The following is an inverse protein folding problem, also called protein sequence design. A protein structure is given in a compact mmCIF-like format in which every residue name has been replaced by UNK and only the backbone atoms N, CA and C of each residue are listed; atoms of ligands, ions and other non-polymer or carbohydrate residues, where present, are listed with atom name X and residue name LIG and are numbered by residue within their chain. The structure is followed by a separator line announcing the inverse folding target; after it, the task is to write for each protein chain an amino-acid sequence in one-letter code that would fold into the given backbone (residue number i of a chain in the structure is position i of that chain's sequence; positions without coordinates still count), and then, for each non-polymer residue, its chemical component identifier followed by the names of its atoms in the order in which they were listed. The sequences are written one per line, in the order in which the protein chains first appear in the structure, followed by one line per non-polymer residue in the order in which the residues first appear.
data_IF_133577177104
#
_entry.id   IF_133577177104
#
_cell.length_a   1.000
_cell.length_b   1.000
_cell.length_c   1.000
_cell.angle_alpha   90.00
_cell.angle_beta   90.00
_cell.angle_gamma   90.00
#
_symmetry.space_group_name_H-M   'P 1'
#
loop_
_entity.id
_entity.type
_entity.pdbx_description
1 polymer ?
#
# COMPACT_ATOMS: atom_id res chain seq x y z
N UNK A 1 49.39 -0.88 -17.79
CA UNK A 1 48.57 -0.56 -16.86
C UNK A 1 48.38 -0.92 -15.69
N UNK A 2 48.78 -0.27 -14.48
CA UNK A 2 48.82 -1.05 -12.93
C UNK A 2 47.74 -1.39 -12.55
N UNK A 3 47.45 -2.68 -11.84
CA UNK A 3 45.30 -3.12 -12.04
C UNK A 3 45.92 -2.43 -10.30
N UNK A 4 44.77 -1.59 -10.14
CA UNK A 4 44.62 -1.53 -8.11
C UNK A 4 44.58 -2.50 -7.32
N UNK A 5 44.93 -2.57 -6.38
CA UNK A 5 45.40 -3.53 -5.39
C UNK A 5 43.81 -4.06 -4.55
N UNK A 6 43.43 -5.75 -4.81
CA UNK A 6 42.19 -5.71 -4.05
C UNK A 6 42.40 -5.25 -2.63
N UNK A 7 41.12 -5.14 -2.11
CA UNK A 7 41.01 -4.48 -0.82
C UNK A 7 40.70 -5.62 0.13
N UNK A 8 41.36 -5.52 1.48
CA UNK A 8 41.90 -7.28 2.38
C UNK A 8 40.36 -7.50 2.95
N UNK A 9 40.06 -8.56 2.60
CA UNK A 9 39.24 -9.35 2.88
C UNK A 9 39.03 -9.35 4.73
N UNK A 10 37.71 -8.68 4.27
CA UNK A 10 37.32 -8.60 5.92
C UNK A 10 37.23 -9.79 7.05
N UNK A 11 37.79 -9.29 7.99
CA UNK A 11 37.75 -10.14 8.88
C UNK A 11 36.53 -11.30 9.37
N UNK A 12 36.72 -12.63 9.46
CA UNK A 12 35.26 -13.05 10.22
C UNK A 12 35.12 -12.88 11.40
N UNK A 13 33.84 -12.03 11.38
CA UNK A 13 32.90 -11.62 12.79
C UNK A 13 33.65 -12.18 13.85
N UNK A 14 34.14 -12.55 14.83
CA UNK A 14 34.46 -13.32 16.12
C UNK A 14 32.91 -13.82 16.60
N UNK A 15 32.69 -14.84 16.83
CA UNK A 15 31.80 -15.41 17.09
C UNK A 15 31.89 -15.37 18.40
N UNK A 16 31.28 -14.37 19.00
CA UNK A 16 31.41 -13.43 20.87
C UNK A 16 30.69 -15.04 21.42
N UNK A 17 30.74 -16.25 21.49
CA UNK A 17 30.16 -17.16 22.62
C UNK A 17 29.76 -16.31 23.68
N UNK A 18 28.94 -15.64 23.65
CA UNK A 18 28.23 -14.96 24.99
C UNK A 18 27.08 -16.32 24.94
N UNK A 19 27.45 -17.32 26.09
CA UNK A 19 26.71 -18.71 26.26
C UNK A 19 25.85 -17.55 27.13
N UNK A 20 24.71 -17.96 26.29
CA UNK A 20 23.16 -17.75 27.29
C UNK A 20 23.30 -18.19 28.27
N UNK A 21 23.69 -17.47 29.57
CA UNK A 21 23.07 -18.65 30.68
C UNK A 21 22.05 -18.35 31.02
N UNK A 22 21.99 -20.71 30.61
CA UNK A 22 20.20 -21.06 31.45
C UNK A 22 19.95 -20.15 32.31
N UNK A 23 19.72 -19.28 32.70
CA UNK A 23 18.84 -19.19 34.29
C UNK A 23 17.82 -20.23 34.63
N UNK A 24 18.05 -20.81 35.23
CA UNK A 24 17.59 -22.51 35.85
C UNK A 24 15.68 -21.93 35.67
N UNK A 25 14.98 -23.10 35.58
CA UNK A 25 13.67 -22.94 35.27
C UNK A 25 13.51 -22.46 36.76
N UNK A 26 12.63 -21.00 36.33
CA UNK A 26 12.18 -20.20 37.89
C UNK A 26 11.18 -21.25 38.35
N UNK A 27 11.20 -22.42 39.26
CA UNK A 27 10.19 -22.72 39.93
C UNK A 27 9.40 -21.73 40.47
N UNK A 28 8.15 -21.64 39.77
CA UNK A 28 7.31 -20.53 40.58
C UNK A 28 6.12 -21.73 41.22
N UNK A 29 6.46 -21.38 42.20
CA UNK A 29 6.28 -22.46 43.73
C UNK A 29 4.12 -21.77 43.90
N UNK A 30 4.15 -20.43 42.74
CA UNK A 30 2.91 -19.82 43.42
C UNK A 30 2.06 -20.76 42.87
N UNK A 31 0.74 -21.29 43.42
CA UNK A 31 -0.21 -21.60 42.98
C UNK A 31 -1.09 -20.53 41.37
N UNK A 32 -1.51 -21.10 40.38
CA UNK A 32 -2.23 -20.34 39.53
C UNK A 32 -3.55 -20.20 40.05
N UNK A 33 -3.50 -18.90 40.25
CA UNK A 33 -4.74 -18.07 40.62
C UNK A 33 -5.41 -18.02 39.60
N UNK A 34 -6.98 -19.01 39.59
CA UNK A 34 -7.45 -19.34 38.90
C UNK A 34 -8.42 -18.02 38.71
N UNK A 35 -7.97 -16.72 38.07
CA UNK A 35 -8.44 -15.34 38.02
C UNK A 35 -9.34 -15.75 36.68
N UNK A 36 -10.75 -15.93 36.66
CA UNK A 36 -11.66 -16.22 35.50
C UNK A 36 -11.69 -14.61 34.95
N UNK A 37 -11.03 -14.52 33.99
CA UNK A 37 -10.66 -13.45 32.91
C UNK A 37 -12.03 -13.67 32.74
N UNK A 38 -12.69 -13.48 32.31
CA UNK A 38 -14.21 -12.75 31.82
C UNK A 38 -13.67 -12.08 30.41
N UNK A 39 -13.63 -13.27 29.29
CA UNK A 39 -13.02 -12.78 28.04
C UNK A 39 -13.95 -11.95 27.83
N UNK A 40 -13.20 -10.94 27.56
CA UNK A 40 -13.65 -9.26 26.90
C UNK A 40 -14.02 -9.46 25.74
N UNK A 41 -15.63 -9.82 25.71
CA UNK A 41 -16.02 -10.05 24.54
C UNK A 41 -15.55 -8.97 23.32
N UNK A 42 -14.95 -9.70 22.24
CA UNK A 42 -14.43 -8.88 20.95
C UNK A 42 -15.26 -7.80 20.77
N UNK A 43 -15.29 -6.69 20.85
CA UNK A 43 -16.36 -5.90 20.32
C UNK A 43 -16.07 -6.12 18.63
N UNK A 44 -17.28 -6.66 18.16
CA UNK A 44 -17.28 -7.12 16.38
C UNK A 44 -16.50 -6.00 15.56
N UNK A 45 -16.40 -6.35 14.50
CA UNK A 45 -15.77 -5.18 13.35
C UNK A 45 -16.56 -3.92 13.64
N UNK A 46 -15.64 -2.94 14.10
CA UNK A 46 -16.34 -1.25 14.13
C UNK A 46 -16.95 -1.40 12.56
N UNK A 47 -18.07 -0.93 12.40
CA UNK A 47 -18.66 0.06 10.99
C UNK A 47 -17.77 0.62 10.30
N UNK A 48 -17.66 0.17 8.93
CA UNK A 48 -17.25 1.75 8.33
C UNK A 48 -17.76 3.17 8.34
N UNK A 49 -17.19 4.07 8.66
CA UNK A 49 -18.21 5.55 8.07
C UNK A 49 -19.22 5.43 7.40
N UNK A 50 -20.07 6.21 7.51
CA UNK A 50 -21.50 6.51 6.37
C UNK A 50 -20.75 7.35 5.77
N UNK A 51 -20.02 8.21 5.54
CA UNK A 51 -19.43 9.29 4.25
C UNK A 51 -18.61 8.46 3.18
N UNK A 52 -17.83 7.71 4.11
CA UNK A 52 -16.95 6.77 3.12
C UNK A 52 -18.07 5.14 2.43
N UNK A 53 -18.71 5.01 3.27
CA UNK A 53 -19.49 3.71 2.19
C UNK A 53 -20.57 4.25 0.89
N UNK A 54 -20.91 5.73 1.59
CA UNK A 54 -21.57 6.65 0.57
C UNK A 54 -20.99 7.05 -0.65
N UNK A 55 -19.84 7.57 -0.85
CA UNK A 55 -18.44 7.68 -1.69
C UNK A 55 -18.13 6.13 -2.35
N UNK A 56 -17.76 5.46 -2.01
CA UNK A 56 -17.63 3.72 -2.52
C UNK A 56 -18.87 3.24 -3.04
N UNK A 57 -20.33 3.58 -2.70
CA UNK A 57 -21.42 3.01 -3.42
C UNK A 57 -21.33 4.17 -4.66
N UNK A 58 -21.31 5.25 -4.65
CA UNK A 58 -21.92 6.29 -5.50
C UNK A 58 -20.38 6.12 -6.53
N UNK A 59 -19.09 5.90 -6.25
CA UNK A 59 -18.62 5.38 -7.52
C UNK A 59 -19.01 4.13 -8.42
N UNK A 60 -19.70 3.00 -7.47
CA UNK A 60 -19.78 1.48 -7.34
C UNK A 60 -20.55 1.30 -8.27
N UNK A 61 -22.06 2.85 -8.35
CA UNK A 61 -23.10 1.61 -8.62
C UNK A 61 -24.01 0.78 -7.77
N UNK A 62 -22.87 0.37 -6.72
CA UNK A 62 -23.40 -0.73 -6.09
C UNK A 62 -22.97 -2.28 -6.24
N UNK A 63 -22.29 -1.93 -7.52
CA UNK A 63 -21.75 -3.57 -8.53
C UNK A 63 -20.50 -3.20 -7.88
N UNK A 64 -19.62 -4.75 -8.44
CA UNK A 64 -18.46 -5.59 -7.60
C UNK A 64 -17.83 -4.50 -8.75
N UNK A 65 -16.35 -3.68 -8.03
CA UNK A 65 -15.39 -3.06 -8.82
C UNK A 65 -14.11 -3.93 -9.03
N UNK A 66 -13.99 -4.95 -8.64
CA UNK A 66 -12.72 -6.24 -8.98
C UNK A 66 -12.63 -6.76 -10.29
N UNK A 67 -14.66 -7.75 -10.34
CA UNK A 67 -14.72 -8.16 -11.70
C UNK A 67 -14.10 -9.06 -12.09
N UNK A 68 -13.00 -10.31 -11.43
CA UNK A 68 -12.16 -10.93 -12.00
C UNK A 68 -12.91 -12.20 -12.21
N UNK A 69 -14.13 -12.42 -11.85
CA UNK A 69 -14.55 -13.25 -11.91
C UNK A 69 -15.79 -13.27 -12.34
N UNK A 70 -16.73 -11.87 -11.81
CA UNK A 70 -17.89 -11.81 -12.35
C UNK A 70 -17.64 -10.58 -13.45
N UNK A 71 -17.20 -10.17 -13.91
CA UNK A 71 -17.01 -8.99 -15.09
C UNK A 71 -17.69 -7.84 -14.52
N UNK A 72 -17.64 -7.58 -13.24
CA UNK A 72 -18.05 -6.46 -12.82
C UNK A 72 -19.42 -6.03 -12.60
N UNK A 73 -20.33 -7.52 -13.07
CA UNK A 73 -22.09 -7.29 -13.23
C UNK A 73 -22.88 -7.46 -11.79
N UNK A 74 -21.95 -8.33 -11.18
CA UNK A 74 -22.54 -9.02 -9.77
C UNK A 74 -22.72 -7.74 -8.51
N UNK A 75 -23.67 -7.75 -7.73
CA UNK A 75 -23.90 -7.18 -6.96
C UNK A 75 -22.70 -6.95 -5.81
N UNK A 76 -22.29 -5.87 -5.32
CA UNK A 76 -21.45 -6.18 -4.36
C UNK A 76 -21.93 -5.76 -2.90
N UNK A 77 -21.51 -6.91 -2.13
CA UNK A 77 -22.49 -7.39 -0.71
C UNK A 77 -21.38 -6.60 -0.12
N UNK A 78 -19.83 -6.52 0.06
CA UNK A 78 -19.56 -6.05 0.98
C UNK A 78 -18.02 -5.32 -0.05
N UNK A 79 -17.01 -4.32 0.92
CA UNK A 79 -15.71 -3.87 0.72
C UNK A 79 -14.51 -4.20 0.91
N UNK A 80 -14.05 -4.92 0.05
CA UNK A 80 -12.73 -5.60 -0.35
C UNK A 80 -11.89 -4.17 0.27
N UNK A 81 -10.79 -4.14 1.29
CA UNK A 81 -9.84 -3.14 1.62
C UNK A 81 -8.24 -3.29 0.67
N UNK A 82 -7.90 -2.82 0.04
CA UNK A 82 -6.95 -2.71 -0.52
C UNK A 82 -5.45 -3.15 0.42
N UNK A 83 -4.88 -1.78 1.20
CA UNK A 83 -4.94 -2.40 2.56
C UNK A 83 -4.88 -2.65 3.47
N UNK A 84 -4.67 -3.95 4.32
CA UNK A 84 -5.41 -4.62 4.72
C UNK A 84 -4.98 -4.21 6.58
N UNK A 85 -5.90 -4.31 7.54
CA UNK A 85 -6.07 -3.98 8.80
C UNK A 85 -5.58 -5.17 9.72
N UNK A 86 -3.93 -5.09 9.78
CA UNK A 86 -3.56 -6.08 10.71
C UNK A 86 -3.67 -6.22 11.87
N UNK A 87 -3.40 -7.16 12.34
CA UNK A 87 -3.81 -7.32 14.03
C UNK A 87 -3.01 -6.71 14.45
N UNK A 88 -4.48 -6.16 15.05
CA UNK A 88 -4.85 -4.94 16.17
C UNK A 88 -5.17 -3.76 15.61
N UNK A 89 -5.68 -3.83 14.50
CA UNK A 89 -6.56 -2.67 13.91
C UNK A 89 -5.84 -1.49 13.58
N UNK A 90 -6.15 -0.59 13.08
CA UNK A 90 -5.29 0.65 12.63
C UNK A 90 -5.82 1.61 14.06
N UNK A 91 -4.81 1.83 14.88
CA UNK A 91 -5.23 2.98 15.62
C UNK A 91 -4.32 3.97 15.05
N UNK A 92 -4.79 5.21 16.00
CA UNK A 92 -4.75 6.23 15.49
C UNK A 92 -5.03 6.99 13.86
N UNK A 93 -3.76 7.53 13.45
CA UNK A 93 -4.42 8.51 11.94
C UNK A 93 -3.77 7.02 11.22
N UNK A 94 -3.91 6.20 11.35
CA UNK A 94 -3.89 4.59 10.54
C UNK A 94 -5.56 4.44 10.60
N UNK A 95 -6.06 4.63 11.16
CA UNK A 95 -7.48 4.56 10.77
C UNK A 95 -8.06 5.23 9.83
N UNK A 96 -7.99 6.29 9.93
CA UNK A 96 -8.19 7.48 8.56
C UNK A 96 -7.46 6.71 7.19
N UNK A 97 -6.49 6.76 6.75
CA UNK A 97 -6.29 5.78 5.96
C UNK A 97 -6.37 4.55 5.70
N UNK A 98 -6.80 3.48 6.32
CA UNK A 98 -7.77 2.26 6.28
C UNK A 98 -8.81 2.39 6.17
N UNK A 99 -9.75 3.34 5.90
CA UNK A 99 -10.78 3.48 5.95
C UNK A 99 -11.06 4.66 4.69
N UNK A 100 -9.94 5.13 4.06
CA UNK A 100 -10.94 5.80 2.82
C UNK A 100 -11.05 5.15 1.96
N UNK A 101 -11.82 5.83 0.70
CA UNK A 101 -12.58 5.61 -0.38
C UNK A 101 -11.75 5.47 -1.19
N UNK A 102 -9.92 5.66 -1.41
CA UNK A 102 -8.98 4.97 -2.43
C UNK A 102 -8.40 3.49 -2.30
N UNK A 103 -9.12 3.50 -0.55
CA UNK A 103 -8.22 2.08 0.33
C UNK A 103 -9.58 1.16 -0.17
N UNK A 104 -10.81 1.44 -0.24
CA UNK A 104 -11.87 0.54 -0.30
C UNK A 104 -12.31 -0.02 -1.39
N UNK A 105 -12.86 -0.86 -1.93
CA UNK A 105 -13.59 -1.65 -3.46
C UNK A 105 -14.78 -2.82 -2.78
N UNK A 106 -15.60 -1.71 -3.54
CA UNK A 106 -17.33 -2.59 -3.75
C UNK A 106 -17.08 -3.93 -4.27
N UNK A 107 -17.17 -4.91 -3.99
CA UNK A 107 -17.04 -6.54 -4.20
C UNK A 107 -18.08 -7.19 -3.92
N UNK A 108 -18.62 -8.11 -5.04
CA UNK A 108 -19.15 -9.21 -4.71
C UNK A 108 -18.39 -10.22 -3.71
N UNK A 109 -18.92 -11.36 -3.15
CA UNK A 109 -18.33 -12.16 -2.33
C UNK A 109 -17.12 -13.53 -2.76
N UNK A 110 -17.39 -13.84 -4.34
CA UNK A 110 -16.45 -14.60 -4.82
C UNK A 110 -15.12 -13.99 -4.95
N UNK A 111 -15.25 -12.37 -5.89
CA UNK A 111 -13.99 -11.77 -6.10
C UNK A 111 -13.43 -11.00 -4.80
N UNK A 112 -14.31 -10.86 -3.61
CA UNK A 112 -13.62 -10.94 -2.45
C UNK A 112 -12.74 -11.97 -1.84
N UNK A 113 -13.16 -13.09 -1.97
CA UNK A 113 -12.82 -13.91 -1.46
C UNK A 113 -11.23 -14.19 -2.16
N UNK A 114 -11.61 -14.25 -3.30
CA UNK A 114 -10.41 -14.41 -4.57
C UNK A 114 -9.01 -13.88 -4.70
N UNK A 115 -9.52 -12.38 -4.11
CA UNK A 115 -8.26 -11.26 -4.00
C UNK A 115 -7.83 -11.44 -2.35
N UNK A 116 -8.20 -11.88 -1.07
CA UNK A 116 -7.88 -12.37 -0.02
C UNK A 116 -7.47 -13.53 0.07
N UNK A 117 -7.57 -14.67 -0.68
CA UNK A 117 -7.29 -16.10 -0.29
C UNK A 117 -6.62 -16.39 -1.50
N UNK A 118 -7.24 -16.62 -2.80
CA UNK A 118 -7.02 -17.46 -3.81
C UNK A 118 -6.09 -17.22 -4.46
N UNK A 119 -5.89 -15.94 -5.06
CA UNK A 119 -5.03 -15.46 -5.74
C UNK A 119 -4.19 -14.07 -5.22
N UNK A 120 -3.80 -14.05 -3.68
CA UNK A 120 -3.31 -12.49 -3.21
C UNK A 120 -2.32 -12.38 -3.94
N UNK A 121 -0.97 -13.12 -4.75
CA UNK A 121 -0.13 -12.33 -5.70
C UNK A 121 -0.79 -11.22 -6.97
N UNK A 122 -1.55 -12.23 -7.24
CA UNK A 122 -2.54 -11.55 -8.52
C UNK A 122 -3.38 -10.50 -8.36
N UNK A 123 -3.66 -10.44 -7.08
CA UNK A 123 -4.27 -8.85 -6.72
C UNK A 123 -3.45 -7.62 -6.17
N UNK A 124 -2.10 -8.09 -5.79
CA UNK A 124 -1.06 -6.99 -5.92
C UNK A 124 -0.51 -6.14 -7.15
N UNK A 125 -0.57 -7.70 -8.22
CA UNK A 125 -0.35 -6.83 -9.59
C UNK A 125 -1.21 -5.85 -10.70
N UNK A 126 -2.70 -6.30 -9.98
CA UNK A 126 -3.72 -5.58 -10.50
C UNK A 126 -3.98 -4.59 -9.13
N UNK A 127 -3.35 -4.28 -8.58
CA UNK A 127 -3.45 -3.17 -7.38
C UNK A 127 -4.85 -3.32 -6.85
N UNK A 128 -5.59 -4.42 -6.76
CA UNK A 128 -6.48 -4.53 -5.56
C UNK A 128 -5.79 -5.32 -4.29
N UNK A 129 -4.93 -5.39 -3.96
CA UNK A 129 -3.79 -4.90 -2.63
C UNK A 129 -2.73 -4.29 -2.54
N UNK A 130 -2.80 -3.73 -1.75
CA UNK A 130 -1.46 -3.00 -1.69
C UNK A 130 -0.40 -3.03 0.19
N UNK A 131 0.67 -3.48 -0.55
CA UNK A 131 1.40 -3.97 1.00
C UNK A 131 1.13 -3.19 2.11
N UNK A 132 1.10 -3.31 3.03
CA UNK A 132 0.71 -2.72 4.50
C UNK A 132 1.88 -1.85 4.98
N UNK A 133 3.01 -2.44 4.28
CA UNK A 133 4.55 -2.33 5.01
C UNK A 133 4.46 -0.92 3.95
N UNK A 134 3.90 -1.34 2.95
CA UNK A 134 4.67 -0.40 1.57
C UNK A 134 4.33 0.98 1.50
N UNK A 135 5.15 1.57 1.11
CA UNK A 135 5.73 3.23 0.88
C UNK A 135 4.63 3.81 0.38
N UNK A 136 3.61 3.33 -0.63
CA UNK A 136 3.11 3.90 -1.34
C UNK A 136 1.13 4.03 -0.86
N UNK A 137 0.93 5.19 -0.55
CA UNK A 137 -0.67 4.95 -0.17
C UNK A 137 -1.58 4.34 -1.17
N UNK A 138 -2.69 4.42 -0.94
CA UNK A 138 -3.93 3.48 -1.69
C UNK A 138 -4.11 4.68 -2.47
N UNK A 139 -4.15 5.60 -2.73
CA UNK A 139 -4.78 6.90 -4.09
C UNK A 139 -3.36 7.43 -4.65
N UNK A 140 -2.04 6.51 -4.38
CA UNK A 140 -1.28 6.78 -5.27
C UNK A 140 -1.06 5.44 -6.16
N UNK A 141 -1.43 4.32 -5.64
CA UNK A 141 -1.74 3.34 -6.33
C UNK A 141 -2.92 2.48 -7.71
N UNK A 142 -2.45 2.48 -8.73
CA UNK A 142 -2.81 2.09 -10.10
C UNK A 142 -3.98 0.75 -9.17
N UNK A 143 -4.91 0.27 -10.00
CA UNK A 143 -5.96 -0.47 -10.14
C UNK A 143 -6.71 -0.58 -10.85
N UNK A 144 -7.17 -1.94 -11.46
CA UNK A 144 -7.41 -2.25 -12.39
C UNK A 144 -8.94 -2.48 -12.01
N UNK A 145 -10.03 -1.46 -12.52
CA UNK A 145 -11.24 -1.38 -12.11
C UNK A 145 -11.69 -2.21 -13.22
N UNK A 146 -13.11 -2.94 -12.83
CA UNK A 146 -13.75 -4.21 -14.16
C UNK A 146 -14.73 -2.79 -15.16
N UNK A 147 -15.13 -2.02 -14.70
CA UNK A 147 -15.73 -0.93 -15.34
C UNK A 147 -14.92 0.00 -16.19
N UNK A 148 -13.96 0.09 -15.72
CA UNK A 148 -12.99 1.61 -16.05
C UNK A 148 -11.49 1.13 -16.67
N UNK A 149 -11.14 0.19 -16.11
CA UNK A 149 -9.68 -0.38 -16.73
C UNK A 149 -8.91 0.43 -15.63
N UNK A 150 -7.37 0.46 -16.01
CA UNK A 150 -6.58 0.87 -14.79
C UNK A 150 -6.50 2.51 -14.38
N UNK A 151 -7.37 2.81 -13.16
CA UNK A 151 -7.70 3.55 -12.66
C UNK A 151 -6.89 4.76 -11.27
N UNK A 152 -6.33 5.43 -10.98
CA UNK A 152 -6.52 5.84 -9.83
C UNK A 152 -7.65 5.90 -8.79
N UNK A 153 -8.44 5.47 -7.65
CA UNK A 153 -8.96 5.92 -6.75
C UNK A 153 -8.28 6.77 -5.90
N UNK A 154 -9.42 8.20 -5.90
CA UNK A 154 -9.23 9.53 -4.59
C UNK A 154 -9.73 8.94 -3.17
N UNK A 155 -9.46 10.13 -2.64
CA UNK A 155 -10.34 9.35 -0.95
C UNK A 155 -11.64 10.66 -1.13
N UNK A 156 -12.00 11.01 -2.09
CA UNK A 156 -13.47 11.52 -2.27
C UNK A 156 -14.65 10.49 -2.77
N UNK A 157 -13.91 9.39 -3.25
CA UNK A 157 -14.53 8.35 -4.27
C UNK A 157 -15.16 8.32 -5.35
N UNK A 158 -13.93 9.69 -6.33
CA UNK A 158 -13.88 9.82 -7.43
C UNK A 158 -12.57 8.92 -7.79
N UNK A 159 -12.10 8.79 -9.72
CA UNK A 159 -11.52 8.02 -10.01
C UNK A 159 -11.13 8.81 -11.21
N UNK A 160 -9.67 8.52 -12.00
CA UNK A 160 -9.49 9.12 -12.93
C UNK A 160 -8.62 7.94 -13.60
N UNK A 161 -8.19 8.02 -14.96
CA UNK A 161 -7.27 7.38 -15.53
C UNK A 161 -5.93 7.05 -15.05
N UNK A 162 -5.16 5.86 -14.64
CA UNK A 162 -3.80 5.45 -14.47
C UNK A 162 -2.67 5.76 -15.75
N UNK A 163 -1.61 6.74 -15.37
CA UNK A 163 -0.74 6.94 -16.69
C UNK A 163 -0.58 5.36 -16.98
N UNK A 164 0.11 5.24 -18.24
CA UNK A 164 0.27 4.03 -19.28
C UNK A 164 1.48 3.52 -18.24
N UNK A 165 2.88 4.28 -17.83
CA UNK A 165 3.80 4.04 -17.71
C UNK A 165 3.77 3.88 -16.14
N UNK A 166 2.39 3.54 -15.24
CA UNK A 166 2.42 3.62 -13.89
C UNK A 166 1.94 1.49 -14.06
N UNK A 167 1.38 1.31 -14.65
CA UNK A 167 1.22 0.04 -14.97
C UNK A 167 1.65 -1.06 -16.36
N UNK A 168 3.14 -0.40 -16.42
CA UNK A 168 4.13 -1.27 -17.29
C UNK A 168 4.55 -2.34 -16.61
N UNK A 169 4.98 -3.22 -16.93
CA UNK A 169 5.61 -4.27 -16.19
C UNK A 169 5.37 -4.81 -15.16
N UNK A 170 5.98 -5.75 -14.29
CA UNK A 170 5.82 -6.64 -13.21
C UNK A 170 5.00 -6.11 -12.00
N UNK A 171 5.64 -4.39 -12.25
CA UNK A 171 5.15 -4.22 -10.72
C UNK A 171 4.33 -2.91 -10.88
N UNK A 172 3.46 -2.58 -10.02
CA UNK A 172 2.67 -1.41 -10.19
C UNK A 172 3.45 -0.10 -9.65
N UNK A 173 3.82 0.80 -10.39
CA UNK A 173 4.65 1.97 -9.94
C UNK A 173 3.51 3.08 -9.28
N UNK A 174 3.95 3.70 -8.23
CA UNK A 174 3.18 4.69 -7.63
C UNK A 174 2.91 6.05 -8.35
N UNK A 175 1.62 6.23 -8.16
CA UNK A 175 1.67 7.75 -8.62
C UNK A 175 2.02 9.03 -8.08
N UNK A 176 2.67 9.65 -8.15
CA UNK A 176 2.43 10.80 -7.23
C UNK A 176 1.64 12.23 -8.42
N UNK A 177 0.80 13.08 -7.66
CA UNK A 177 0.29 13.77 -8.39
C UNK A 177 0.66 14.90 -7.82
N UNK A 178 1.20 16.07 -8.93
CA UNK A 178 2.06 17.22 -8.77
C UNK A 178 0.65 18.30 -9.12
N UNK A 179 0.57 20.09 -8.42
CA UNK A 179 -0.15 21.17 -9.13
C UNK A 179 0.39 21.59 -10.31
N UNK A 180 -0.57 22.10 -11.28
CA UNK A 180 0.33 22.77 -12.28
C UNK A 180 0.95 23.45 -11.63
N UNK A 181 1.42 24.58 -11.21
CA UNK A 181 1.79 25.25 -10.34
C UNK A 181 2.76 24.92 -9.81
N UNK A 182 3.28 23.89 -9.05
CA UNK A 182 4.45 22.92 -8.46
C UNK A 182 5.33 22.65 -9.80
N UNK A 183 4.35 21.80 -10.65
CA UNK A 183 5.07 21.72 -12.16
C UNK A 183 5.87 23.07 -12.68
N UNK A 184 5.32 23.85 -13.32
CA UNK A 184 5.97 25.72 -14.03
C UNK A 184 6.53 25.81 -12.94
N UNK A 185 6.36 26.18 -11.71
CA UNK A 185 7.45 26.89 -10.88
C UNK A 185 8.84 26.29 -10.57
N UNK A 186 9.15 24.41 -10.77
CA UNK A 186 9.78 23.47 -10.59
C UNK A 186 10.10 23.63 -9.35
N UNK A 187 9.22 23.64 -8.57
CA UNK A 187 8.66 22.72 -7.06
C UNK A 187 9.20 21.65 -6.78
N UNK A 188 9.65 21.13 -6.97
CA UNK A 188 10.22 19.79 -6.39
C UNK A 188 9.56 19.53 -4.76
N UNK A 189 9.19 19.90 -4.28
CA UNK A 189 8.32 19.93 -2.67
C UNK A 189 7.85 18.20 -2.73
N UNK A 190 7.06 17.90 -3.45
CA UNK A 190 6.20 16.46 -3.53
C UNK A 190 6.45 15.75 -3.83
N UNK A 191 7.83 15.91 -5.21
CA UNK A 191 8.57 14.72 -5.45
C UNK A 191 9.57 14.88 -4.21
N UNK A 192 10.20 15.67 -3.84
CA UNK A 192 11.40 15.41 -2.95
C UNK A 192 10.65 14.94 -1.67
N UNK A 193 9.35 14.94 -1.00
CA UNK A 193 8.61 14.14 0.09
C UNK A 193 8.49 12.94 -0.40
N UNK A 194 8.19 12.57 -1.76
CA UNK A 194 8.09 11.44 -2.66
C UNK A 194 9.35 10.41 -1.75
N UNK A 195 10.53 10.98 -2.77
CA UNK A 195 11.92 10.72 -3.26
C UNK A 195 12.27 10.23 -1.40
N UNK A 196 12.08 11.05 -0.53
CA UNK A 196 12.50 10.78 0.85
C UNK A 196 11.66 10.00 1.59
N UNK A 197 10.27 9.06 1.18
CA UNK A 197 9.19 8.35 1.76
C UNK A 197 9.97 6.99 0.98
N UNK A 198 10.45 6.92 0.02
CA UNK A 198 10.86 5.87 -0.79
C UNK A 198 12.64 5.99 -0.74
N UNK A 199 13.32 6.36 0.78
CA UNK A 199 14.40 6.42 0.60
C UNK A 199 15.21 6.74 -0.20
N UNK A 200 15.34 7.45 -1.81
CA UNK A 200 16.01 8.09 -2.56
C UNK A 200 16.25 9.63 -2.86
N UNK A 201 16.19 10.75 -1.47
CA UNK A 201 16.10 11.93 -1.38
C UNK A 201 17.41 12.20 -1.88
N UNK A 202 18.87 11.01 -0.94
CA UNK A 202 20.40 11.53 -1.21
C UNK A 202 20.42 10.71 -2.50
N UNK A 203 19.86 10.22 -3.37
CA UNK A 203 20.38 9.21 -4.67
C UNK A 203 20.73 10.26 -5.55
N UNK A 204 21.06 11.47 -5.51
CA UNK A 204 21.76 12.45 -6.70
C UNK A 204 21.34 12.88 -7.58
N UNK A 205 20.17 13.52 -7.29
CA UNK A 205 19.33 14.51 -8.51
C UNK A 205 18.51 13.28 -9.03
N UNK A 206 17.40 14.29 -9.15
CA UNK A 206 16.56 13.53 -10.84
C UNK A 206 15.69 14.51 -11.26
N UNK A 207 15.55 13.86 -12.46
CA UNK A 207 14.55 14.53 -13.50
C UNK A 207 13.48 14.05 -13.55
N UNK A 208 12.28 14.31 -13.93
CA UNK A 208 11.08 14.04 -14.30
C UNK A 208 10.09 14.60 -15.31
N UNK A 209 9.56 13.85 -16.16
CA UNK A 209 8.46 14.17 -16.96
C UNK A 209 7.28 13.92 -16.53
N UNK A 210 6.07 14.59 -17.33
CA UNK A 210 4.86 14.13 -16.75
C UNK A 210 4.21 12.95 -17.39
N UNK A 211 3.99 11.55 -16.31
CA UNK A 211 3.58 11.06 -17.21
C UNK A 211 4.16 9.30 -17.78
N UNK A 212 5.64 9.88 -16.96
CA UNK A 212 6.66 8.82 -17.54
C UNK A 212 7.28 8.59 -15.93
N UNK A 213 8.27 7.46 -16.34
CA UNK A 213 8.96 6.66 -15.21
C UNK A 213 9.57 7.94 -14.48
N UNK A 214 9.75 8.11 -13.12
CA UNK A 214 10.77 8.63 -12.95
C UNK A 214 11.85 7.58 -12.59
N UNK A 215 13.10 7.58 -13.06
CA UNK A 215 14.02 6.58 -12.83
C UNK A 215 15.41 8.19 -11.71
N UNK A 216 15.89 6.80 -10.42
CA UNK A 216 16.45 7.33 -9.93
C UNK A 216 17.72 7.31 -10.32
N UNK A 217 19.25 7.92 -9.75
CA UNK A 217 20.24 8.23 -10.38
C UNK A 217 20.62 6.73 -10.24
N UNK A 218 20.54 5.94 -9.19
CA UNK A 218 21.10 4.35 -8.76
C UNK A 218 20.27 3.65 -9.54
N UNK A 219 19.58 3.71 -10.71
CA UNK A 219 18.54 3.02 -11.71
C UNK A 219 17.68 2.56 -11.36
N UNK A 220 16.95 2.88 -10.05
CA UNK A 220 15.64 2.36 -9.28
C UNK A 220 14.45 3.37 -10.41
N UNK A 221 13.67 2.93 -10.83
CA UNK A 221 12.56 3.21 -11.23
C UNK A 221 11.10 3.09 -9.82
N UNK A 222 10.49 4.38 -9.69
CA UNK A 222 10.04 4.93 -7.97
C UNK A 222 8.99 4.89 -8.21
N UNK A 223 8.38 6.00 -9.19
CA UNK A 223 6.71 6.39 -9.56
C UNK A 223 6.57 6.53 -10.99
N UNK A 224 5.21 7.41 -10.65
CA UNK A 224 4.99 7.97 -12.33
C UNK A 224 4.67 9.75 -11.62
N UNK A 225 5.10 10.91 -12.20
CA UNK A 225 5.29 12.11 -11.87
C UNK A 225 3.79 12.20 -12.59
N UNK A 226 2.36 12.57 -12.44
CA UNK A 226 0.99 13.44 -13.23
C UNK A 226 0.93 14.98 -12.43
N UNK A 227 0.07 15.49 -13.43
CA UNK A 227 -0.65 16.25 -13.00
C UNK A 227 -2.12 16.56 -11.99
N UNK A 228 -2.06 17.10 -11.16
CA UNK A 228 -3.67 17.58 -10.57
C UNK A 228 -4.52 18.06 -11.73
N UNK A 229 -5.20 17.23 -12.32
CA UNK A 229 -6.58 17.93 -12.83
C UNK A 229 -7.38 18.67 -12.01
N UNK A 230 -7.65 19.84 -12.63
CA UNK A 230 -8.72 20.67 -11.67
C UNK A 230 -10.26 20.15 -11.90
N UNK A 231 -10.53 19.58 -10.63
CA UNK A 231 -11.89 19.52 -10.53
C UNK A 231 -13.12 20.23 -10.87
#
# INVERSE_FOLDING_TARGET
MKRSPMPPRRQPMSRGSKQLSRKAPIRSTGAPKSGKTTGKKSAGPRPLPVKVVAAVRARSGGLCEIGLECGGLAQAVERAHRTGKGAGGPGGRGRAASNSPSNLMDACRRDHDRVDRAKVTDAYLRGHKIHRHGLARPHEVPVLHAGYGWVLLDDHGGWRSAPAAAVRGEHLLPVLQISRREYDLGETGAVDRALARFGHLDCGGHSFRLDEVLTCACGAELLVVTLLEAE
#
